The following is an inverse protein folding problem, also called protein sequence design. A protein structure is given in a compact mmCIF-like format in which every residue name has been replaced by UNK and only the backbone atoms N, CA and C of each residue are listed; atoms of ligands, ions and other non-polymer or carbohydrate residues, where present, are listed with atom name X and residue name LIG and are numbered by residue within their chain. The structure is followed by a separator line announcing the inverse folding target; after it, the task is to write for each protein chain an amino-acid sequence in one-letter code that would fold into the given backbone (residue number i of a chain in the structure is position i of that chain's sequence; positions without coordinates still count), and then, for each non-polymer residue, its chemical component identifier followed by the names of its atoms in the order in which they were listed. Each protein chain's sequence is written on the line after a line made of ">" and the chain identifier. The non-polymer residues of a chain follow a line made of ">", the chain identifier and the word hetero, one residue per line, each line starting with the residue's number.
data_IF_910570205231
#
_entry.id   IF_910570205231
#
_cell.length_a   1.000
_cell.length_b   1.000
_cell.length_c   1.000
_cell.angle_alpha   90.00
_cell.angle_beta   90.00
_cell.angle_gamma   90.00
#
_symmetry.space_group_name_H-M   'P 1'
#
loop_
_entity.id
_entity.type
_entity.pdbx_description
1 polymer ?
#
# COMPACT_ATOMS: atom_id res chain seq x y z
N UNK A 1 28.87 2.43 -0.51
CA UNK A 1 27.30 1.71 -0.28
C UNK A 1 26.01 2.04 -0.17
N UNK A 2 25.03 1.85 -0.45
CA UNK A 2 23.95 2.86 -0.36
C UNK A 2 23.42 1.96 0.54
N UNK A 3 23.07 2.80 1.55
CA UNK A 3 22.75 1.79 2.85
C UNK A 3 20.86 1.74 2.85
N UNK A 4 20.25 0.97 2.81
CA UNK A 4 18.91 1.37 2.12
C UNK A 4 18.49 1.69 4.16
N UNK A 5 17.57 2.75 3.90
CA UNK A 5 17.30 3.33 5.29
C UNK A 5 16.81 1.97 6.12
N UNK A 6 17.01 2.37 7.35
CA UNK A 6 17.02 1.48 8.77
C UNK A 6 15.15 1.49 8.85
N UNK A 7 14.72 -0.03 9.45
CA UNK A 7 13.96 -1.03 8.52
C UNK A 7 12.52 -0.68 8.48
N UNK A 8 12.08 -0.12 7.48
CA UNK A 8 11.10 -0.73 6.83
C UNK A 8 9.86 -1.83 7.27
N UNK A 9 10.82 -2.78 7.38
CA UNK A 9 10.81 -4.21 7.68
C UNK A 9 10.23 -4.32 8.55
N UNK A 10 9.76 -3.67 9.87
CA UNK A 10 8.87 -3.74 10.56
C UNK A 10 8.00 -2.92 11.10
N UNK A 11 7.31 -2.32 9.66
CA UNK A 11 6.15 -1.40 9.80
C UNK A 11 4.98 -2.10 10.27
N UNK A 12 4.03 -1.24 11.06
CA UNK A 12 2.48 -1.66 11.20
C UNK A 12 1.38 -0.19 11.45
N UNK A 13 0.66 -0.35 11.29
CA UNK A 13 -0.49 0.42 11.30
C UNK A 13 -0.82 1.41 13.10
N UNK A 14 -0.37 2.42 13.04
CA UNK A 14 0.02 3.44 14.02
C UNK A 14 -1.23 4.74 13.90
N UNK A 15 -1.84 5.34 15.03
CA UNK A 15 -2.28 6.23 15.01
C UNK A 15 -2.24 7.67 14.78
N UNK A 16 -0.95 7.66 14.71
CA UNK A 16 0.31 8.87 14.40
C UNK A 16 0.27 8.98 12.89
N UNK A 17 0.02 7.99 11.89
CA UNK A 17 0.42 8.15 10.54
C UNK A 17 -0.75 8.26 9.97
N UNK A 18 -0.64 9.94 8.65
CA UNK A 18 -1.62 10.16 7.92
C UNK A 18 -1.55 9.29 6.82
N UNK A 19 -3.35 9.43 6.13
CA UNK A 19 -3.27 8.45 5.15
C UNK A 19 -2.43 8.73 4.05
N UNK A 20 -1.76 9.44 3.52
CA UNK A 20 -0.72 10.68 2.28
C UNK A 20 0.24 9.28 3.14
N UNK A 21 1.02 9.23 4.41
CA UNK A 21 1.63 8.72 4.85
C UNK A 21 1.90 7.09 5.00
N UNK A 22 0.81 6.13 5.18
CA UNK A 22 0.38 5.24 4.90
C UNK A 22 0.52 4.89 3.68
N UNK A 23 0.39 5.22 2.69
CA UNK A 23 0.50 5.32 0.90
C UNK A 23 1.74 5.84 0.62
N UNK A 24 2.28 6.53 1.07
CA UNK A 24 3.91 6.40 0.67
C UNK A 24 4.90 4.91 1.65
N UNK A 25 4.75 5.02 2.57
CA UNK A 25 5.02 4.11 2.90
C UNK A 25 4.68 2.56 2.45
N UNK A 26 3.33 2.35 1.90
CA UNK A 26 3.32 0.86 0.94
C UNK A 26 3.98 1.24 -0.24
N UNK A 27 4.25 2.26 -0.82
CA UNK A 27 4.57 2.74 -2.06
C UNK A 27 6.62 2.49 -1.59
N UNK A 28 6.79 2.35 -0.56
CA UNK A 28 8.39 2.49 -0.47
C UNK A 28 8.47 0.87 -0.31
N UNK A 29 7.92 0.47 0.65
CA UNK A 29 7.54 -1.03 1.11
C UNK A 29 7.57 -1.98 -0.29
N UNK A 30 6.38 -2.15 -1.23
CA UNK A 30 6.49 -2.51 -2.31
C UNK A 30 7.47 -2.26 -3.61
N UNK A 31 7.98 -1.00 -3.73
CA UNK A 31 8.82 -0.68 -4.46
C UNK A 31 10.29 -1.41 -3.86
N UNK A 32 10.87 -1.46 -3.14
CA UNK A 32 11.57 -2.62 -3.04
C UNK A 32 11.39 -3.88 -2.40
N UNK A 33 10.63 -4.61 -3.14
CA UNK A 33 9.97 -5.60 -2.18
C UNK A 33 10.84 -6.86 -2.89
N UNK A 34 11.48 -6.67 -3.98
CA UNK A 34 12.85 -7.29 -4.73
C UNK A 34 13.96 -7.48 -4.30
N UNK A 35 14.21 -6.36 -3.14
CA UNK A 35 14.94 -6.61 -2.61
C UNK A 35 14.96 -7.04 -0.83
N UNK A 36 13.95 -7.35 -0.44
CA UNK A 36 13.57 -7.66 0.72
C UNK A 36 13.36 -9.70 0.70
N UNK A 37 14.00 -9.92 1.81
CA UNK A 37 13.47 -11.74 1.89
C UNK A 37 12.04 -11.80 1.76
N UNK A 38 11.62 -13.51 1.35
CA UNK A 38 10.36 -13.49 1.85
C UNK A 38 8.91 -12.57 1.30
N UNK A 39 9.30 -11.93 0.32
CA UNK A 39 7.61 -11.33 0.10
C UNK A 39 7.90 -9.57 1.36
N UNK A 40 8.86 -9.41 1.98
CA UNK A 40 8.83 -8.64 3.20
C UNK A 40 7.98 -7.27 2.69
N UNK A 41 7.64 -6.97 1.64
CA UNK A 41 7.41 -5.33 1.28
C UNK A 41 5.78 -5.82 0.81
N UNK A 42 5.35 -6.96 0.19
CA UNK A 42 4.24 -7.09 0.12
C UNK A 42 3.90 -7.39 2.10
N UNK A 43 4.53 -8.07 2.94
CA UNK A 43 3.97 -8.87 4.14
C UNK A 43 3.45 -7.31 4.97
N UNK A 44 4.13 -6.16 4.18
CA UNK A 44 4.37 -4.29 5.19
C UNK A 44 2.90 -4.48 4.71
N UNK A 45 2.49 -4.26 3.31
CA UNK A 45 1.28 -3.67 2.81
C UNK A 45 0.20 -4.66 3.42
N UNK A 46 0.47 -5.93 3.73
CA UNK A 46 -1.46 -6.98 4.19
C UNK A 46 -1.02 -6.00 5.40
N UNK A 47 0.00 -6.09 6.30
CA UNK A 47 -0.03 -5.40 7.84
C UNK A 47 -1.31 -4.32 7.67
N UNK A 48 -1.13 -3.20 6.93
CA UNK A 48 -2.42 -2.39 6.90
C UNK A 48 -3.29 -2.56 6.11
N UNK A 49 -3.83 -3.99 5.64
CA UNK A 49 -4.63 -4.25 5.22
C UNK A 49 -5.98 -4.18 5.81
N UNK A 50 -7.07 -3.18 5.72
CA UNK A 50 -8.40 -3.31 6.74
C UNK A 50 -9.21 -4.80 6.59
N UNK A 51 -9.50 -5.12 8.36
CA UNK A 51 -10.86 -6.37 7.90
C UNK A 51 -11.42 -6.88 6.49
N UNK A 52 -11.99 -5.64 5.69
CA UNK A 52 -12.59 -5.61 4.49
C UNK A 52 -11.74 -5.92 3.42
N UNK A 53 -10.55 -5.35 3.51
CA UNK A 53 -9.59 -5.59 2.48
C UNK A 53 -8.93 -7.17 2.13
N UNK A 54 -8.88 -7.36 3.68
CA UNK A 54 -8.82 -9.29 4.23
C UNK A 54 -9.73 -10.38 4.07
N UNK A 55 -10.62 -9.84 4.24
CA UNK A 55 -11.80 -10.72 3.48
C UNK A 55 -12.61 -11.01 2.07
N UNK A 56 -12.19 -10.21 1.42
CA UNK A 56 -11.63 -9.72 -0.19
C UNK A 56 -10.85 -10.67 -0.94
N UNK A 57 -9.47 -10.21 -0.12
CA UNK A 57 -8.65 -11.06 -0.75
C UNK A 57 -7.74 -11.97 0.15
N UNK A 58 -8.30 -12.77 1.26
CA UNK A 58 -7.90 -13.70 1.71
C UNK A 58 -6.18 -13.68 2.34
N UNK A 59 -6.10 -14.74 3.18
CA UNK A 59 -5.05 -15.18 3.52
C UNK A 59 -3.61 -14.54 2.97
N UNK A 60 -2.53 -14.16 3.72
CA UNK A 60 -1.51 -13.63 3.52
C UNK A 60 -0.54 -14.14 1.97
N UNK A 61 -0.75 -16.17 1.83
CA UNK A 61 -0.50 -16.15 0.90
C UNK A 61 -1.26 -16.05 -0.41
N UNK A 62 -2.39 -16.02 -0.47
CA UNK A 62 -3.84 -15.71 -1.49
C UNK A 62 -3.22 -13.90 -1.62
N UNK A 63 -3.27 -12.68 -1.02
CA UNK A 63 -2.42 -11.80 -0.53
C UNK A 63 -1.67 -11.65 -1.91
N UNK A 64 0.10 -12.22 -1.51
CA UNK A 64 1.20 -12.31 -2.62
C UNK A 64 1.28 -12.76 -3.55
N UNK A 65 0.25 -13.52 -4.01
CA UNK A 65 -0.32 -14.40 -5.03
C UNK A 65 -1.02 -13.36 -5.97
N UNK A 66 -1.85 -12.32 -5.20
CA UNK A 66 -2.74 -11.40 -6.10
C UNK A 66 -2.10 -10.16 -6.05
N UNK A 67 -1.17 -9.75 -5.73
CA UNK A 67 -0.10 -8.37 -5.95
C UNK A 67 0.98 -9.06 -6.64
N UNK A 68 1.33 -10.09 -7.15
CA UNK A 68 2.04 -10.62 -7.99
C UNK A 68 1.41 -11.05 -9.30
N UNK A 69 0.28 -10.97 -9.32
CA UNK A 69 -0.79 -11.33 -10.77
C UNK A 69 -0.53 -10.01 -11.54
N UNK A 70 -0.36 -10.04 -12.85
CA UNK A 70 -0.54 -9.27 -14.10
C UNK A 70 -0.92 -8.02 -13.98
N UNK A 71 -2.06 -7.74 -13.43
CA UNK A 71 -2.76 -6.68 -13.13
C UNK A 71 -2.14 -5.38 -12.18
N UNK A 72 -1.43 -5.98 -11.22
CA UNK A 72 -0.64 -5.51 -10.05
C UNK A 72 0.67 -5.64 -9.75
N UNK A 73 1.47 -6.67 -10.99
CA UNK A 73 2.50 -6.65 -11.09
C UNK A 73 3.85 -5.51 -10.86
N UNK A 74 3.76 -4.60 -11.95
CA UNK A 74 4.33 -2.04 -11.25
C UNK A 74 3.18 -2.17 -10.40
N UNK A 75 3.21 -2.49 -9.02
CA UNK A 75 3.75 -2.21 -7.55
C UNK A 75 5.18 -2.88 -6.96
N UNK A 76 4.92 -4.00 -7.64
CA UNK A 76 6.58 -4.58 -7.17
C UNK A 76 7.79 -4.11 -8.16
N UNK A 77 8.71 -3.60 -7.54
CA UNK A 77 10.11 -3.28 -8.11
C UNK A 77 10.41 -2.40 -9.61
N UNK A 78 9.47 -1.10 -9.40
CA UNK A 78 9.18 0.08 -9.72
C UNK A 78 10.23 0.93 -9.47
N UNK A 79 10.37 2.21 -10.81
CA UNK A 79 11.50 3.05 -10.92
C UNK A 79 11.21 4.29 -10.18
N UNK A 80 9.65 4.60 -10.26
CA UNK A 80 9.30 5.72 -9.24
C UNK A 80 7.66 5.50 -9.45
N UNK A 81 7.16 6.14 -7.72
CA UNK A 81 5.38 6.24 -8.00
C UNK A 81 5.29 8.13 -7.84
N UNK A 82 4.09 8.49 -8.76
CA UNK A 82 3.57 10.11 -9.24
C UNK A 82 2.42 10.39 -8.02
N UNK A 83 2.54 10.64 -7.18
CA UNK A 83 1.46 10.63 -6.52
C UNK A 83 0.67 11.93 -6.64
N UNK A 84 -0.38 11.85 -6.51
CA UNK A 84 -1.90 12.82 -6.67
C UNK A 84 -1.88 13.32 -5.19
N UNK A 85 -2.66 14.50 -4.83
CA UNK A 85 -2.91 14.77 -3.72
C UNK A 85 -4.35 14.00 -2.88
N UNK A 86 -3.79 13.57 -1.75
CA UNK A 86 -4.83 13.19 -0.78
C UNK A 86 -5.80 13.62 -0.48
N UNK A 87 -6.90 13.01 -1.09
CA UNK A 87 -8.24 13.42 -0.76
C UNK A 87 -8.50 12.71 0.38
N UNK A 88 -9.32 13.74 1.67
CA UNK A 88 -10.04 13.09 3.06
C UNK A 88 -11.05 13.84 2.84
N UNK A 89 -12.03 12.83 2.78
CA UNK A 89 -13.61 13.16 2.68
C UNK A 89 -14.10 13.77 3.82
N UNK A 90 -15.11 14.86 3.78
CA UNK A 90 -15.07 15.84 4.86
C UNK A 90 -16.14 15.44 6.02
N UNK A 91 -15.53 14.95 7.23
CA UNK A 91 -16.55 14.22 8.19
C UNK A 91 -16.57 13.02 8.34
N UNK A 92 -15.80 12.45 7.46
CA UNK A 92 -16.10 11.04 7.57
C UNK A 92 -14.67 10.04 7.62
N UNK A 93 -14.27 9.39 8.33
CA UNK A 93 -12.93 8.19 8.32
C UNK A 93 -12.57 7.99 7.17
N UNK A 94 -12.45 8.70 5.90
CA UNK A 94 -12.23 7.81 4.38
C UNK A 94 -11.22 8.34 4.05
N UNK A 95 -10.04 7.96 3.19
CA UNK A 95 -9.47 9.07 2.11
C UNK A 95 -9.05 7.87 1.39
N UNK A 96 -8.80 8.96 -0.26
CA UNK A 96 -8.29 8.01 -0.99
C UNK A 96 -7.10 9.16 -1.74
N UNK A 97 -6.37 8.20 -2.53
CA UNK A 97 -5.06 9.20 -3.02
C UNK A 97 -5.19 8.35 -4.34
N UNK A 98 -4.43 8.71 -5.48
CA UNK A 98 -3.97 8.56 -6.85
C UNK A 98 -2.90 8.29 -6.83
N UNK A 99 -2.47 7.03 -7.67
CA UNK A 99 -1.05 7.02 -7.71
C UNK A 99 -0.85 7.06 -9.28
N UNK A 100 0.39 7.23 -9.79
CA UNK A 100 0.61 6.62 -11.54
C UNK A 100 2.45 5.77 -11.03
N UNK A 101 2.36 4.58 -11.25
CA UNK A 101 3.30 4.23 -11.04
C UNK A 101 4.28 4.19 -12.58
N UNK A 102 5.22 4.33 -12.29
CA UNK A 102 6.20 4.10 -13.43
C UNK A 102 7.72 3.12 -13.83
N UNK A 103 7.28 2.21 -14.93
CA UNK A 103 8.58 1.33 -15.12
C UNK A 103 8.65 1.69 -16.31
N UNK A 104 10.35 1.17 -16.43
CA UNK A 104 10.82 1.15 -17.91
C UNK A 104 10.60 0.46 -18.62
N UNK A 105 10.55 -1.03 -18.48
CA UNK A 105 9.97 -1.52 -19.01
C UNK A 105 8.68 -1.35 -19.92
N UNK A 106 7.46 -1.15 -18.80
CA UNK A 106 5.82 -1.04 -19.75
C UNK A 106 5.10 0.16 -19.70
N UNK A 107 5.93 1.13 -19.26
CA UNK A 107 5.39 2.20 -19.32
C UNK A 107 5.07 2.65 -17.78
N UNK A 108 3.31 3.81 -17.75
CA UNK A 108 2.72 3.75 -16.72
C UNK A 108 1.58 3.10 -16.21
N UNK A 109 1.31 2.90 -14.96
CA UNK A 109 0.24 2.57 -14.83
C UNK A 109 -0.57 3.35 -13.72
N UNK A 110 -2.10 3.34 -13.99
CA UNK A 110 -2.92 4.63 -12.91
C UNK A 110 -3.54 3.17 -11.65
N UNK A 111 -3.24 3.34 -10.60
CA UNK A 111 -4.10 2.62 -9.09
C UNK A 111 -4.71 4.24 -7.98
N UNK A 112 -5.45 3.83 -7.35
CA UNK A 112 -5.83 4.45 -5.95
C UNK A 112 -5.85 3.44 -5.01
N UNK A 113 -5.46 4.25 -4.05
CA UNK A 113 -5.20 3.84 -3.13
C UNK A 113 -6.57 4.27 -2.06
N UNK A 114 -7.58 3.31 -1.39
CA UNK A 114 -8.86 4.01 -0.83
C UNK A 114 -8.49 3.04 0.48
N UNK A 115 -8.65 4.66 1.79
CA UNK A 115 -8.36 4.20 2.93
C UNK A 115 -9.41 4.00 3.86
N UNK A 116 -9.51 3.76 5.21
CA UNK A 116 -10.74 3.97 6.35
C UNK A 116 -10.01 3.94 7.28
N UNK A 117 -10.40 5.13 8.30
CA UNK A 117 -9.68 4.95 9.76
C UNK A 117 -10.94 4.41 10.79
N UNK A 118 -10.91 3.07 11.41
CA UNK A 118 -12.31 2.73 11.93
C UNK A 118 -11.85 2.86 13.18
N UNK A 119 -12.87 3.82 14.41
CA UNK A 119 -13.03 4.36 15.46
C UNK A 119 -13.41 3.15 16.74
N UNK A 120 -13.01 2.00 15.83
CA UNK A 120 -13.01 0.49 17.55
C UNK A 120 -12.51 -0.50 16.77
N UNK A 121 -12.10 -1.84 17.68
CA UNK A 121 -11.20 -2.63 17.54
C UNK A 121 -9.68 -2.38 17.55
N UNK A 122 -9.01 -3.02 17.23
CA UNK A 122 -7.67 -3.48 17.85
C UNK A 122 -6.53 -2.35 16.45
N UNK A 123 -7.15 -1.66 16.07
CA UNK A 123 -6.86 -0.87 14.97
C UNK A 123 -7.17 0.61 14.98
N UNK A 124 -7.89 0.49 16.43
CA UNK A 124 -8.61 1.88 16.19
C UNK A 124 -8.12 3.28 15.94
N UNK A 125 -8.38 4.19 15.36
CA UNK A 125 -7.43 5.69 15.25
C UNK A 125 -6.21 4.72 13.78
N UNK A 126 -5.91 3.92 13.56
CA UNK A 126 -4.75 3.85 12.10
C UNK A 126 -5.60 3.78 11.01
N UNK A 127 -4.73 4.61 10.14
CA UNK A 127 -5.45 4.90 8.82
C UNK A 127 -5.19 3.02 8.00
N UNK A 128 -6.17 2.60 7.68
CA UNK A 128 -6.02 0.75 6.75
C UNK A 128 -6.34 1.11 5.34
N UNK A 129 -6.23 0.07 4.74
CA UNK A 129 -6.09 0.17 3.26
C UNK A 129 -6.96 -0.93 2.78
N UNK A 130 -8.59 -0.14 2.25
CA UNK A 130 -9.77 -1.25 2.12
C UNK A 130 -9.38 -1.58 0.55
N UNK A 131 -8.68 -0.80 -0.62
CA UNK A 131 -8.74 -1.16 -1.74
C UNK A 131 -7.18 -0.20 -2.09
N UNK A 132 -6.81 -1.01 -3.09
CA UNK A 132 -5.61 -0.72 -4.30
C UNK A 132 -6.51 -1.13 -5.69
N UNK A 133 -7.00 -0.13 -6.10
CA UNK A 133 -8.05 0.01 -7.75
C UNK A 133 -7.22 -0.01 -8.65
N UNK A 134 -7.14 -0.68 -9.69
CA UNK A 134 -6.82 -0.44 -10.98
C UNK A 134 -7.19 0.63 -12.15
N UNK A 135 -6.42 2.01 -11.85
CA UNK A 135 -7.37 3.25 -12.84
C UNK A 135 -7.13 3.63 -14.41
N UNK A 136 -5.45 3.04 -14.14
CA UNK A 136 -5.22 3.12 -15.84
C UNK A 136 -4.21 2.10 -16.20
#
# INVERSE_FOLDING_TARGET
>A
MFQPPEPLYDAYPDPGLLAADVVSLQLDALQNNDLMPDDAGIRIAYRFASPNNRAATGDLERFIALVKNPLYAPLIGFDRAELGQAHIALGLDEAWQQVWIVRRIDGTAGFRWVLSRPQRGDFAGCWLVDAVVRTK
#
